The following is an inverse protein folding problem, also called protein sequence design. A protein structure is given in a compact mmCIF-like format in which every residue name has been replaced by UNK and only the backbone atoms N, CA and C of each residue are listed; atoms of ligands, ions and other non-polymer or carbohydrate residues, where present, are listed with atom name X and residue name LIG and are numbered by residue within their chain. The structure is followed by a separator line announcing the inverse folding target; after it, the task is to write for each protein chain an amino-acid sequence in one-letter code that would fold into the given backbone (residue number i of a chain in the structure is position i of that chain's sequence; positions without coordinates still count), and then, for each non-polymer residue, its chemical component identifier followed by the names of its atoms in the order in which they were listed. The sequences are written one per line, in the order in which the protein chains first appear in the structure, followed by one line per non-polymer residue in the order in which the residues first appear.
data_IF_901657449839
#
_entry.id   IF_901657449839
#
_cell.length_a   1.000
_cell.length_b   1.000
_cell.length_c   1.000
_cell.angle_alpha   90.00
_cell.angle_beta   90.00
_cell.angle_gamma   90.00
#
_symmetry.space_group_name_H-M   'P 1'
#
loop_
_entity.id
_entity.type
_entity.pdbx_description
1 polymer ?
#
# COMPACT_ATOMS: atom_id res chain seq x y z
N UNK A 1 -13.89 -16.24 22.56
CA UNK A 1 -13.71 -17.63 21.79
C UNK A 1 -13.68 -17.36 20.52
N UNK A 2 -12.87 -16.74 19.50
CA UNK A 2 -13.31 -16.40 18.83
C UNK A 2 -12.89 -17.81 17.68
N UNK A 3 -14.51 -18.41 17.08
CA UNK A 3 -14.12 -18.73 16.16
C UNK A 3 -12.87 -18.86 15.07
N UNK A 4 -11.83 -18.85 14.64
CA UNK A 4 -11.24 -18.97 13.57
C UNK A 4 -12.14 -19.35 12.20
N UNK A 5 -12.02 -18.34 11.71
CA UNK A 5 -12.32 -17.92 10.19
C UNK A 5 -12.24 -19.33 9.50
N UNK A 6 -13.50 -19.92 9.12
CA UNK A 6 -13.01 -21.42 8.12
C UNK A 6 -12.66 -20.87 6.86
N UNK A 7 -12.24 -19.76 6.59
CA UNK A 7 -11.82 -18.85 5.06
C UNK A 7 -10.26 -19.25 5.53
N UNK A 8 -9.32 -18.81 6.73
CA UNK A 8 -7.94 -19.07 6.79
C UNK A 8 -8.17 -20.63 7.62
N UNK A 9 -9.31 -21.01 8.14
CA UNK A 9 -8.43 -22.87 7.87
C UNK A 9 -9.07 -23.29 6.59
N UNK A 10 -9.44 -22.81 5.32
CA UNK A 10 -9.55 -23.68 3.97
C UNK A 10 -7.93 -22.95 3.22
N UNK A 11 -7.35 -21.81 3.48
CA UNK A 11 -6.51 -21.14 2.70
C UNK A 11 -5.30 -21.77 3.83
N UNK A 12 -5.06 -22.27 4.88
CA UNK A 12 -4.30 -22.94 5.83
C UNK A 12 -4.35 -24.49 5.68
N UNK A 13 -5.34 -24.92 4.83
CA UNK A 13 -6.02 -26.04 4.38
C UNK A 13 -5.75 -26.71 2.73
N UNK A 14 -4.59 -25.85 2.90
CA UNK A 14 -3.21 -26.43 1.59
C UNK A 14 -2.26 -27.18 3.21
N UNK A 15 -3.41 -28.06 4.03
CA UNK A 15 -2.80 -29.28 4.75
C UNK A 15 -1.83 -30.06 4.24
N UNK A 16 -1.47 -30.11 2.83
CA UNK A 16 -0.53 -30.67 2.54
C UNK A 16 0.23 -29.50 1.76
N UNK A 17 1.39 -29.20 2.74
CA UNK A 17 2.53 -28.71 1.91
C UNK A 17 3.66 -30.08 1.60
N UNK A 18 2.81 -30.45 0.92
CA UNK A 18 3.94 -31.87 0.27
C UNK A 18 3.62 -31.73 -0.78
N UNK A 19 3.79 -30.49 -1.88
CA UNK A 19 4.61 -30.34 -2.35
C UNK A 19 5.67 -30.08 -2.73
N UNK A 20 6.41 -30.53 -3.39
CA UNK A 20 8.04 -31.06 -2.75
C UNK A 20 8.91 -29.65 -3.22
N UNK A 21 8.70 -28.67 -1.92
CA UNK A 21 9.59 -28.35 -1.94
C UNK A 21 10.74 -28.46 -1.03
N UNK A 22 11.54 -29.28 -1.58
CA UNK A 22 12.67 -29.73 -1.12
C UNK A 22 13.65 -28.50 0.08
N UNK A 23 13.26 -28.29 1.27
CA UNK A 23 13.93 -27.80 1.84
C UNK A 23 13.37 -27.31 3.30
N UNK A 24 11.99 -27.46 3.72
CA UNK A 24 11.65 -26.87 5.27
C UNK A 24 11.40 -28.69 6.17
N UNK A 25 12.27 -29.54 6.40
CA UNK A 25 12.41 -30.82 7.28
C UNK A 25 12.20 -30.29 8.73
N UNK A 26 12.19 -28.73 9.18
CA UNK A 26 12.21 -28.34 10.45
C UNK A 26 10.99 -26.99 10.46
N UNK A 27 10.42 -27.71 11.50
CA UNK A 27 9.72 -25.95 11.61
C UNK A 27 10.53 -25.30 13.13
N UNK A 28 10.38 -23.93 12.76
CA UNK A 28 11.31 -23.29 13.81
C UNK A 28 10.38 -21.81 14.52
N UNK A 29 10.65 -21.79 15.78
CA UNK A 29 10.30 -20.13 16.68
C UNK A 29 11.32 -19.49 16.83
N UNK A 30 11.59 -18.39 17.90
CA UNK A 30 12.29 -17.52 18.32
C UNK A 30 13.16 -18.24 18.99
N UNK A 31 12.85 -19.64 18.92
CA UNK A 31 13.52 -20.23 20.70
C UNK A 31 14.38 -21.46 20.35
N UNK A 32 14.02 -21.67 18.56
CA UNK A 32 14.80 -22.94 18.34
C UNK A 32 13.45 -23.67 16.93
N UNK A 33 14.47 -25.03 16.93
CA UNK A 33 13.62 -26.12 16.22
C UNK A 33 12.01 -26.19 17.05
N UNK A 34 11.30 -26.56 16.36
CA UNK A 34 9.79 -27.00 16.72
C UNK A 34 9.48 -28.51 16.19
N UNK A 35 9.19 -29.25 17.01
CA UNK A 35 8.67 -30.74 17.18
C UNK A 35 8.08 -30.57 15.90
N UNK A 36 6.92 -31.78 15.60
CA UNK A 36 6.12 -31.92 14.33
C UNK A 36 4.80 -32.05 14.81
N UNK A 37 4.58 -31.76 16.28
CA UNK A 37 3.47 -31.81 16.81
C UNK A 37 3.24 -30.43 17.82
N UNK A 38 4.20 -29.71 17.74
CA UNK A 38 4.25 -28.16 18.43
C UNK A 38 3.10 -27.45 17.98
N UNK A 39 2.36 -26.84 18.28
CA UNK A 39 1.72 -25.81 17.94
C UNK A 39 2.29 -24.65 17.04
N UNK A 40 2.35 -24.13 15.80
CA UNK A 40 3.19 -23.13 14.98
C UNK A 40 2.94 -22.21 16.16
N UNK A 41 3.68 -21.00 16.88
CA UNK A 41 3.44 -20.03 17.29
C UNK A 41 2.65 -18.94 16.55
N UNK A 42 1.35 -18.93 16.41
CA UNK A 42 0.23 -18.08 15.79
C UNK A 42 -0.29 -17.45 16.81
N UNK A 43 -0.11 -16.26 16.22
CA UNK A 43 -0.97 -15.47 17.67
C UNK A 43 -1.82 -14.87 16.40
N UNK A 44 -3.25 -14.79 16.41
CA UNK A 44 -3.97 -13.86 15.61
C UNK A 44 -4.02 -12.00 15.51
N UNK A 45 -3.83 -11.55 14.58
CA UNK A 45 -3.60 -10.16 14.63
C UNK A 45 -2.07 -9.74 15.26
N UNK A 46 -0.89 -10.68 15.06
CA UNK A 46 -0.27 -9.62 16.15
C UNK A 46 0.44 -9.07 15.16
N UNK A 47 1.24 -7.87 15.74
CA UNK A 47 1.75 -6.76 15.50
C UNK A 47 3.11 -6.97 15.14
N UNK A 48 3.66 -6.52 14.02
CA UNK A 48 5.16 -6.69 14.01
C UNK A 48 5.79 -5.44 13.82
N UNK A 49 6.45 -5.32 14.28
CA UNK A 49 7.72 -3.59 13.48
C UNK A 49 9.26 -4.33 13.02
N UNK A 50 9.39 -3.40 12.02
CA UNK A 50 10.42 -3.75 11.44
C UNK A 50 11.29 -2.67 12.03
N UNK A 51 12.54 -3.38 12.48
CA UNK A 51 13.38 -2.49 12.72
C UNK A 51 14.01 -1.89 12.19
N UNK A 52 14.33 -0.49 12.03
CA UNK A 52 15.53 0.10 10.81
C UNK A 52 16.83 0.11 11.32
N UNK A 53 17.23 0.26 10.43
CA UNK A 53 18.94 0.63 11.11
C UNK A 53 19.35 1.81 11.19
N UNK A 54 20.64 1.69 11.55
CA UNK A 54 20.57 3.51 12.48
C UNK A 54 21.45 4.17 11.02
N UNK A 55 22.00 3.92 10.32
CA UNK A 55 22.46 4.61 9.15
C UNK A 55 21.62 5.06 8.36
N UNK A 56 20.17 4.47 8.22
CA UNK A 56 19.39 4.95 7.37
C UNK A 56 18.29 5.76 8.02
N UNK A 57 18.05 5.68 9.16
CA UNK A 57 17.79 6.59 10.21
C UNK A 57 18.42 7.99 10.07
N UNK A 58 20.12 7.68 10.33
CA UNK A 58 20.57 9.35 9.82
C UNK A 58 20.39 9.49 8.35
N UNK A 59 20.04 8.67 7.84
CA UNK A 59 20.19 9.23 6.19
C UNK A 59 18.60 9.46 6.05
N UNK A 60 17.71 9.05 6.42
CA UNK A 60 16.31 9.72 6.30
C UNK A 60 16.17 11.35 7.14
N UNK A 61 17.24 11.31 8.38
CA UNK A 61 16.86 12.54 9.31
C UNK A 61 17.10 13.79 8.50
N UNK A 62 17.52 13.54 7.25
CA UNK A 62 17.60 14.66 5.95
C UNK A 62 16.73 15.20 5.44
N UNK A 63 15.72 14.53 5.52
CA UNK A 63 14.35 14.34 5.06
C UNK A 63 13.33 14.99 6.10
N UNK A 64 13.87 15.06 7.22
CA UNK A 64 12.83 15.92 8.25
C UNK A 64 12.07 17.30 8.32
N UNK A 65 11.15 17.54 8.25
CA UNK A 65 10.66 19.07 8.00
C UNK A 65 9.20 19.01 9.02
N UNK A 66 9.30 20.71 8.94
CA UNK A 66 8.38 21.18 10.05
C UNK A 66 6.54 21.02 9.71
N UNK A 67 6.31 21.19 8.49
CA UNK A 67 5.22 20.69 8.14
C UNK A 67 4.81 19.28 7.21
N UNK A 68 3.58 18.71 7.35
CA UNK A 68 3.41 17.81 7.10
C UNK A 68 3.99 17.21 5.32
N UNK A 69 4.59 15.71 5.61
CA UNK A 69 5.43 15.13 4.79
C UNK A 69 4.23 13.87 4.35
N UNK A 70 4.72 13.57 3.03
CA UNK A 70 4.51 12.73 1.89
C UNK A 70 5.01 11.52 1.42
N UNK A 71 5.18 10.47 1.91
CA UNK A 71 6.17 9.37 0.80
C UNK A 71 5.46 8.73 0.05
N UNK A 72 5.36 8.95 -1.16
CA UNK A 72 4.82 8.73 -2.47
C UNK A 72 5.42 7.14 -3.29
N UNK A 73 4.63 5.92 -3.00
CA UNK A 73 5.31 5.43 -3.94
C UNK A 73 4.69 5.21 -5.42
N UNK A 74 4.54 5.67 -6.48
CA UNK A 74 3.82 5.88 -7.58
C UNK A 74 2.69 4.67 -8.11
N UNK A 75 3.71 3.26 -7.82
CA UNK A 75 3.30 2.42 -8.83
C UNK A 75 3.85 1.36 -8.22
N UNK A 76 3.25 0.33 -8.66
CA UNK A 76 4.14 -0.91 -8.18
C UNK A 76 3.00 -2.65 -8.90
N UNK A 77 2.89 -3.32 -8.80
CA UNK A 77 2.06 -4.56 -9.67
C UNK A 77 2.86 -4.96 -10.66
N UNK A 78 2.80 -6.05 -11.26
CA UNK A 78 3.20 -6.54 -12.38
C UNK A 78 2.66 -6.14 -13.91
N UNK A 79 1.31 -4.95 -14.04
CA UNK A 79 0.65 -4.40 -14.80
C UNK A 79 1.36 -2.86 -15.23
N UNK A 80 2.04 -2.67 -14.11
CA UNK A 80 2.51 -1.11 -14.70
C UNK A 80 1.18 -0.04 -15.11
N UNK A 81 1.57 0.71 -15.70
CA UNK A 81 0.30 1.86 -15.99
C UNK A 81 -1.01 1.50 -16.29
N UNK A 82 -0.99 0.27 -16.35
CA UNK A 82 -2.57 -0.40 -16.51
C UNK A 82 -3.23 -0.34 -15.26
N UNK A 83 -2.65 0.13 -14.43
CA UNK A 83 -3.06 -0.42 -12.68
C UNK A 83 -2.13 0.96 -11.80
N UNK A 84 -1.86 1.78 -12.24
CA UNK A 84 -1.31 3.03 -11.63
C UNK A 84 -1.74 4.22 -12.45
N UNK A 85 -2.28 5.24 -11.54
CA UNK A 85 -2.17 6.60 -12.13
C UNK A 85 -0.97 6.82 -13.10
N UNK A 86 -1.48 7.90 -14.23
CA UNK A 86 -0.12 8.70 -15.34
C UNK A 86 0.42 9.63 -14.50
N UNK A 87 1.49 9.90 -15.14
CA UNK A 87 2.20 11.19 -14.21
C UNK A 87 1.60 12.15 -14.26
N UNK A 88 0.51 12.82 -15.51
CA UNK A 88 -0.35 14.11 -15.02
C UNK A 88 -1.55 13.85 -13.61
N UNK A 89 -1.93 12.46 -13.85
CA UNK A 89 -2.77 12.52 -12.52
C UNK A 89 -2.00 12.69 -11.33
N UNK A 90 -1.31 11.81 -11.13
CA UNK A 90 0.32 12.25 -10.05
C UNK A 90 0.66 13.37 -9.92
N UNK A 91 0.68 14.91 -10.79
CA UNK A 91 0.95 15.83 -10.65
C UNK A 91 -0.33 16.45 -10.50
N UNK A 92 -1.90 15.72 -10.98
CA UNK A 92 -3.27 16.58 -10.57
C UNK A 92 -3.20 16.21 -8.66
N UNK A 93 -2.67 15.06 -8.38
CA UNK A 93 -3.21 14.37 -7.11
C UNK A 93 -2.01 15.70 -6.22
N UNK A 94 -0.99 15.74 -6.55
CA UNK A 94 0.19 16.39 -5.49
C UNK A 94 -0.06 17.50 -5.28
N UNK A 95 -0.85 18.57 -6.65
CA UNK A 95 -0.63 19.94 -6.51
C UNK A 95 -2.24 20.41 -5.66
N UNK A 96 -3.44 19.54 -5.42
CA UNK A 96 -4.67 19.23 -4.53
C UNK A 96 -4.28 19.19 -3.47
N UNK A 97 -3.31 18.27 -3.08
CA UNK A 97 -2.63 17.72 -1.70
C UNK A 97 -1.87 19.54 -1.28
N UNK A 98 -0.90 19.90 -2.25
CA UNK A 98 -0.16 21.00 -1.61
C UNK A 98 -1.23 22.57 -1.40
N UNK A 99 -2.18 22.22 -2.38
CA UNK A 99 -3.14 23.53 -1.96
C UNK A 99 -3.76 23.50 -1.06
N UNK A 100 -4.18 21.94 0.01
CA UNK A 100 -5.01 21.78 0.82
C UNK A 100 -3.96 22.08 1.82
N UNK A 101 -2.80 21.56 2.00
CA UNK A 101 -2.07 21.34 3.30
C UNK A 101 -0.43 22.30 3.36
N UNK A 102 -0.79 23.36 3.88
CA UNK A 102 0.86 24.28 4.00
C UNK A 102 1.76 24.00 4.37
N UNK A 103 2.84 24.15 3.79
CA UNK A 103 3.94 24.17 4.02
C UNK A 103 4.49 22.09 3.95
N UNK A 104 3.18 21.38 2.62
CA UNK A 104 3.39 20.38 2.47
C UNK A 104 5.27 19.78 1.92
N UNK A 105 5.47 18.64 1.89
CA UNK A 105 7.11 18.71 1.35
C UNK A 105 6.01 17.06 0.74
N UNK A 106 6.73 16.37 -0.27
CA UNK A 106 6.67 15.28 -1.09
C UNK A 106 7.90 14.39 -1.23
N UNK A 107 8.02 13.01 -0.79
CA UNK A 107 9.14 12.53 -0.90
C UNK A 107 8.80 11.13 -1.99
N UNK A 108 9.13 11.35 -3.41
CA UNK A 108 8.69 10.20 -4.30
C UNK A 108 9.54 8.66 -4.37
N UNK A 109 9.34 8.38 -3.87
CA UNK A 109 11.07 6.93 -3.71
C UNK A 109 10.16 5.82 -4.34
N UNK A 110 10.90 5.07 -5.03
CA UNK A 110 11.31 3.83 -5.74
C UNK A 110 12.35 3.02 -6.40
N UNK A 111 12.34 2.19 -7.71
CA UNK A 111 13.55 1.61 -7.77
C UNK A 111 13.42 1.76 -9.56
N UNK A 112 14.35 2.14 -10.16
CA UNK A 112 14.63 2.41 -11.49
C UNK A 112 15.09 1.20 -11.91
N UNK A 113 14.24 0.49 -13.12
CA UNK A 113 15.06 -0.89 -13.98
C UNK A 113 16.52 -0.77 -14.03
N UNK A 114 16.98 -0.08 -14.50
CA UNK A 114 18.27 -0.09 -14.71
C UNK A 114 19.27 -0.78 -13.16
N UNK A 115 18.80 -0.25 -12.52
CA UNK A 115 19.11 -0.47 -10.55
C UNK A 115 18.92 -1.54 -10.04
N UNK A 116 18.11 -2.16 -10.72
CA UNK A 116 17.41 -3.51 -9.97
C UNK A 116 16.59 -4.58 -11.18
N UNK A 117 17.18 -4.49 -12.27
CA UNK A 117 16.71 -5.79 -13.45
C UNK A 117 14.84 -5.88 -13.19
N UNK A 118 14.92 -7.11 -12.77
CA UNK A 118 13.62 -7.30 -13.49
C UNK A 118 12.47 -7.37 -11.99
N UNK A 119 12.89 -6.32 -11.16
CA UNK A 119 12.30 -5.90 -9.81
C UNK A 119 12.37 -4.75 -9.82
N UNK A 120 11.42 -3.58 -10.50
CA UNK A 120 11.47 -2.30 -10.52
C UNK A 120 9.79 -1.21 -10.13
N UNK A 121 10.07 -0.04 -9.85
CA UNK A 121 8.57 0.80 -9.76
C UNK A 121 8.40 0.95 -11.34
N UNK A 122 6.90 0.11 -11.62
CA UNK A 122 6.22 0.34 -12.86
C UNK A 122 5.14 1.48 -12.65
N UNK A 123 4.56 2.12 -13.59
CA UNK A 123 3.78 3.27 -13.47
C UNK A 123 4.23 4.72 -13.97
N UNK A 124 5.75 5.10 -13.02
CA UNK A 124 6.31 6.02 -13.20
C UNK A 124 7.77 5.88 -12.46
N UNK A 125 8.49 6.08 -13.93
CA UNK A 125 10.19 6.29 -13.94
C UNK A 125 11.01 7.36 -12.91
N UNK A 126 12.38 6.99 -12.72
CA UNK A 126 13.22 8.16 -12.15
C UNK A 126 12.86 9.55 -12.79
N UNK A 127 13.06 9.52 -13.89
CA UNK A 127 12.94 10.39 -15.02
C UNK A 127 11.77 11.71 -15.07
N UNK A 128 10.38 10.56 -14.93
CA UNK A 128 9.33 11.31 -14.29
C UNK A 128 9.15 11.69 -13.11
N UNK A 129 9.63 11.04 -12.43
CA UNK A 129 9.81 11.55 -10.70
C UNK A 129 10.61 13.05 -10.70
N UNK A 130 11.89 13.25 -11.39
CA UNK A 130 12.69 14.56 -11.98
C UNK A 130 11.73 15.34 -12.47
N UNK A 131 10.89 14.57 -13.68
CA UNK A 131 10.06 15.99 -14.06
C UNK A 131 8.62 16.69 -12.81
N UNK A 132 8.60 15.54 -12.09
CA UNK A 132 7.60 16.58 -11.24
C UNK A 132 8.46 17.30 -9.93
N UNK A 133 9.43 16.74 -9.65
CA UNK A 133 10.14 17.42 -8.88
C UNK A 133 11.23 18.89 -9.53
N UNK A 134 10.98 19.11 -11.09
CA UNK A 134 10.86 20.41 -11.61
C UNK A 134 9.59 21.10 -11.64
N UNK A 135 9.05 20.75 -11.66
CA UNK A 135 7.61 21.77 -12.14
C UNK A 135 6.86 21.82 -10.47
N UNK A 136 7.22 20.86 -9.43
CA UNK A 136 6.63 21.09 -8.04
C UNK A 136 7.47 21.22 -7.01
N UNK A 137 7.58 22.68 -6.77
CA UNK A 137 8.97 23.10 -5.73
C UNK A 137 8.82 22.08 -4.45
N UNK A 138 7.58 21.62 -3.89
CA UNK A 138 7.50 20.42 -2.71
C UNK A 138 8.20 19.18 -3.06
N UNK A 139 8.23 18.87 -4.11
CA UNK A 139 8.26 17.46 -4.41
C UNK A 139 9.75 17.33 -4.82
N UNK A 140 10.60 15.62 -4.18
CA UNK A 140 11.47 15.85 -4.20
C UNK A 140 12.13 14.26 -4.95
N UNK A 141 12.58 14.03 -5.75
CA UNK A 141 12.80 12.92 -6.28
C UNK A 141 13.90 12.01 -5.51
N UNK A 142 13.71 10.57 -4.92
CA UNK A 142 14.61 10.03 -3.94
C UNK A 142 14.00 8.45 -4.18
N UNK A 143 14.24 8.16 -5.91
CA UNK A 143 14.59 6.68 -6.42
C UNK A 143 15.76 6.33 -6.31
N UNK A 144 16.18 5.16 -5.97
CA UNK A 144 17.49 4.37 -6.00
C UNK A 144 17.92 4.95 -5.02
N UNK A 145 17.70 5.40 -3.52
CA UNK A 145 18.63 5.67 -2.40
C UNK A 145 18.62 4.18 -1.82
N UNK A 146 18.29 3.24 -2.41
CA UNK A 146 18.47 1.91 -1.59
C UNK A 146 17.57 1.28 -0.89
N UNK A 147 17.43 0.08 -0.39
CA UNK A 147 15.79 -0.49 -0.06
C UNK A 147 16.05 0.09 1.38
N UNK A 148 16.85 0.22 2.56
CA UNK A 148 16.90 0.39 3.65
C UNK A 148 16.56 1.80 3.60
N UNK A 149 17.08 2.80 3.20
CA UNK A 149 16.64 4.28 2.80
C UNK A 149 15.13 4.59 2.74
N UNK A 150 14.82 3.66 1.64
CA UNK A 150 13.37 4.33 1.18
C UNK A 150 12.67 3.40 2.44
N UNK A 151 12.88 2.43 3.24
CA UNK A 151 11.79 1.91 4.34
C UNK A 151 12.25 3.09 5.16
N UNK A 152 13.41 3.32 5.65
CA UNK A 152 13.59 5.12 6.81
C UNK A 152 13.26 6.48 6.26
N UNK A 153 13.13 6.39 5.08
CA UNK A 153 12.50 7.52 4.17
C UNK A 153 10.62 7.27 4.71
N UNK A 154 10.31 6.01 4.12
CA UNK A 154 8.77 6.31 4.29
C UNK A 154 8.33 6.10 6.24
N UNK A 155 8.87 5.66 6.96
CA UNK A 155 9.14 5.85 8.31
C UNK A 155 9.60 7.43 9.10
N UNK A 156 10.10 8.16 8.82
CA UNK A 156 10.28 9.41 8.19
C UNK A 156 8.80 10.41 8.40
N UNK A 157 8.39 9.92 7.48
CA UNK A 157 6.82 10.68 6.87
C UNK A 157 6.00 10.66 7.46
N UNK A 158 4.86 11.25 7.34
CA UNK A 158 3.46 11.42 8.30
C UNK A 158 2.73 10.38 7.37
N UNK A 159 2.47 10.44 6.01
CA UNK A 159 1.88 9.35 5.34
C UNK A 159 2.77 8.69 4.28
N UNK A 160 2.68 7.07 3.93
CA UNK A 160 2.32 6.59 2.70
C UNK A 160 1.08 6.68 2.08
N UNK A 161 1.82 8.10 0.95
CA UNK A 161 0.63 7.88 -0.74
C UNK A 161 1.01 6.92 -1.75
N UNK A 162 0.28 5.48 -1.83
CA UNK A 162 0.42 4.51 -2.80
C UNK A 162 -0.86 3.51 -3.24
N UNK A 163 -0.60 3.52 -4.17
CA UNK A 163 -1.10 3.12 -4.84
C UNK A 163 -1.23 1.28 -4.10
N UNK A 164 -1.76 0.49 -4.31
CA UNK A 164 -2.14 -1.33 -3.78
C UNK A 164 -0.84 -1.89 -4.43
N UNK A 165 0.02 -1.83 -3.68
CA UNK A 165 1.61 -2.84 -4.17
C UNK A 165 1.85 -3.68 -2.94
N UNK A 166 2.58 -4.67 -3.25
CA UNK A 166 3.41 -5.70 -2.21
C UNK A 166 4.11 -4.65 -1.26
N UNK A 167 4.89 -3.59 -2.09
CA UNK A 167 5.98 -2.72 -1.07
C UNK A 167 5.16 -1.46 0.05
N UNK A 168 3.88 -1.12 -0.37
CA UNK A 168 3.22 -0.24 -0.11
C UNK A 168 2.97 -0.55 1.72
N UNK A 169 2.77 -2.41 1.61
CA UNK A 169 2.35 -2.47 3.03
C UNK A 169 3.41 -2.34 3.85
N UNK A 170 4.49 -2.03 3.39
CA UNK A 170 5.95 -1.81 4.30
C UNK A 170 5.61 -0.38 5.38
N UNK A 171 5.09 0.52 4.88
CA UNK A 171 4.12 1.79 5.98
C UNK A 171 4.06 1.27 7.44
N UNK A 172 2.71 -0.14 7.02
CA UNK A 172 2.25 -0.80 8.29
C UNK A 172 3.32 -0.94 9.16
N UNK A 173 4.27 -2.04 8.77
CA UNK A 173 5.76 -2.35 9.75
C UNK A 173 6.45 -1.36 10.30
N UNK A 174 6.86 -0.10 10.00
CA UNK A 174 7.11 0.91 10.42
C UNK A 174 6.79 1.98 11.06
N UNK A 175 5.18 2.04 11.01
CA UNK A 175 4.76 2.78 11.54
C UNK A 175 3.57 4.09 10.99
N UNK A 176 3.85 4.23 10.01
CA UNK A 176 3.60 4.64 8.71
C UNK A 176 2.08 4.51 8.17
N UNK A 177 1.47 5.83 8.69
CA UNK A 177 -0.23 5.21 8.16
C UNK A 177 -0.42 5.44 6.57
N UNK A 178 -0.77 4.38 5.62
CA UNK A 178 -1.03 4.50 4.31
C UNK A 178 -1.90 4.92 4.00
N UNK A 179 -1.84 6.16 3.23
CA UNK A 179 -3.16 6.50 2.21
C UNK A 179 -3.13 5.95 0.46
N UNK A 180 -4.15 4.88 0.78
CA UNK A 180 -4.44 3.70 -0.21
C UNK A 180 -4.64 4.53 -1.45
N UNK A 181 -4.28 4.62 -2.68
CA UNK A 181 -5.16 4.38 -4.16
C UNK A 181 -5.86 3.11 -4.28
N UNK A 182 -6.80 2.93 -3.54
CA UNK A 182 -7.39 1.66 -3.80
C UNK A 182 -7.73 1.24 -5.56
N UNK A 183 -7.28 0.04 -5.92
CA UNK A 183 -7.64 -0.63 -7.41
C UNK A 183 -7.77 -1.85 -7.25
N UNK A 184 -8.63 -1.88 -8.48
CA UNK A 184 -8.31 -4.03 -9.14
C UNK A 184 -7.09 -4.28 -9.41
N UNK A 185 -7.09 -5.58 -8.81
CA UNK A 185 -7.86 -6.31 -8.64
C UNK A 185 -8.49 -6.67 -6.94
N UNK A 186 -7.19 -6.39 -6.71
CA UNK A 186 -7.22 -6.72 -4.88
C UNK A 186 -7.60 -5.52 -3.72
N UNK A 187 -8.29 -5.79 -2.84
CA UNK A 187 -8.61 -4.87 -1.86
C UNK A 187 -7.18 -4.86 -1.03
N UNK A 188 -7.01 -3.59 -0.87
CA UNK A 188 -5.86 -3.74 0.53
C UNK A 188 -6.29 -4.97 1.76
N UNK A 189 -5.55 -5.55 2.41
CA UNK A 189 -5.75 -7.11 2.96
C UNK A 189 -5.00 -6.95 4.12
N UNK A 190 -4.05 -6.42 4.47
CA UNK A 190 -2.87 -6.55 5.35
C UNK A 190 -2.12 -5.33 6.33
N UNK A 191 -3.09 -5.03 7.58
CA UNK A 191 -3.13 -3.68 8.71
C UNK A 191 -2.70 -4.68 9.72
N UNK A 192 -1.48 -3.68 9.94
CA UNK A 192 -0.89 -3.66 11.62
C UNK A 192 -1.28 -3.27 12.66
N UNK A 193 -2.47 -2.81 12.77
CA UNK A 193 -2.75 -1.67 13.66
C UNK A 193 -2.11 -0.32 13.37
N UNK A 194 -2.01 0.51 12.05
CA UNK A 194 -1.32 1.44 12.12
C UNK A 194 -2.83 1.80 11.30
N UNK A 195 -3.26 3.62 11.32
CA UNK A 195 -4.25 4.08 10.59
C UNK A 195 -3.91 3.93 9.73
N UNK A 196 -4.73 4.08 8.64
CA UNK A 196 -5.13 3.96 6.97
C UNK A 196 -5.92 4.76 6.49
N UNK A 197 -6.30 4.91 5.35
CA UNK A 197 -6.99 5.39 4.57
C UNK A 197 -7.21 4.65 3.39
N UNK A 198 -8.31 4.23 2.75
CA UNK A 198 -8.45 3.41 1.49
C UNK A 198 -9.32 4.56 0.62
N UNK A 199 -8.96 5.46 -0.34
CA UNK A 199 -9.99 5.74 -1.12
C UNK A 199 -10.30 4.71 -2.09
N UNK A 200 -11.08 4.33 -2.16
CA UNK A 200 -12.30 2.90 -2.69
C UNK A 200 -12.51 3.46 -4.23
N UNK A 201 -12.14 3.13 -5.01
CA UNK A 201 -12.52 3.27 -6.71
C UNK A 201 -13.78 3.06 -7.02
N UNK A 202 -14.48 4.19 -7.90
CA UNK A 202 -15.87 4.25 -8.30
C UNK A 202 -15.70 3.23 -9.52
N UNK A 203 -15.44 2.14 -9.57
CA UNK A 203 -16.11 1.02 -10.49
C UNK A 203 -16.74 -0.49 -10.29
N UNK A 204 -17.48 -0.63 -10.50
CA UNK A 204 -18.13 -2.17 -10.17
C UNK A 204 -17.72 -3.16 -10.05
N UNK A 205 -16.70 -3.26 -11.11
CA UNK A 205 -15.55 -4.15 -11.10
C UNK A 205 -14.81 -4.24 -9.12
N UNK A 206 -14.89 -3.44 -8.52
CA UNK A 206 -13.76 -3.45 -7.22
C UNK A 206 -14.76 -3.78 -6.47
N UNK A 207 -13.90 -4.93 -5.39
CA UNK A 207 -12.48 -5.69 -5.83
C UNK A 207 -12.71 -6.81 -6.44
N UNK A 208 -12.09 -7.17 -7.94
CA UNK A 208 -11.94 -7.71 -9.02
C UNK A 208 -11.73 -9.10 -8.35
N UNK A 209 -10.85 -9.62 -7.74
CA UNK A 209 -10.48 -11.00 -7.26
C UNK A 209 -9.82 -11.53 -7.93
N UNK A 210 -9.55 -11.28 -9.59
CA UNK A 210 -9.71 -12.18 -10.46
C UNK A 210 -10.61 -12.44 -11.14
N UNK A 211 -11.65 -12.30 -10.87
CA UNK A 211 -12.86 -12.79 -12.03
C UNK A 211 -12.82 -12.44 -13.00
N UNK A 212 -12.78 -13.51 -13.94
CA UNK A 212 -12.46 -13.32 -15.20
C UNK A 212 -13.89 -12.90 -16.07
N UNK A 213 -14.97 -12.30 -15.53
CA UNK A 213 -16.37 -11.83 -15.54
C UNK A 213 -16.30 -10.48 -15.49
N UNK A 214 -15.44 -9.77 -14.70
CA UNK A 214 -15.62 -8.72 -14.36
C UNK A 214 -14.35 -7.63 -15.39
N UNK A 215 -14.81 -6.45 -15.78
CA UNK A 215 -14.38 -5.54 -16.54
C UNK A 215 -12.96 -5.26 -16.59
N UNK A 216 -12.46 -5.11 -15.28
CA UNK A 216 -11.49 -4.78 -14.77
C UNK A 216 -9.93 -5.36 -15.44
N UNK A 217 -10.81 -7.03 -14.78
CA UNK A 217 -9.93 -7.88 -15.07
C UNK A 217 -9.40 -8.52 -16.81
N UNK A 218 -10.60 -8.48 -17.29
CA UNK A 218 -10.35 -8.30 -19.11
C UNK A 218 -9.35 -7.26 -19.16
N UNK A 219 -9.76 -5.99 -19.30
CA UNK A 219 -8.72 -4.83 -19.33
C UNK A 219 -7.37 -5.26 -19.32
N UNK A 220 -7.15 -5.99 -17.54
CA UNK A 220 -5.88 -6.00 -17.50
C UNK A 220 -5.03 -7.04 -18.21
N UNK A 221 -5.50 -8.41 -18.72
CA UNK A 221 -5.30 -9.47 -19.90
C UNK A 221 -5.51 -8.96 -21.25
N UNK A 222 -5.93 -7.82 -21.41
CA UNK A 222 -5.55 -7.37 -23.17
C UNK A 222 -4.66 -5.92 -22.81
N UNK A 223 -3.75 -5.64 -21.40
CA UNK A 223 -3.02 -4.95 -21.46
C UNK A 223 -3.25 -3.19 -21.29
N UNK A 224 -5.02 -3.19 -20.95
CA UNK A 224 -5.07 -2.00 -20.69
C UNK A 224 -5.50 -1.64 -19.62
N UNK A 225 -5.93 -0.51 -19.54
CA UNK A 225 -6.13 0.39 -17.91
C UNK A 225 -7.06 -0.15 -17.40
N UNK A 226 -7.60 -0.50 -16.44
CA UNK A 226 -8.39 -0.85 -15.09
C UNK A 226 -9.20 0.62 -15.39
N UNK A 227 -10.35 0.45 -15.38
CA UNK A 227 -11.61 1.34 -15.76
C UNK A 227 -11.54 2.11 -14.03
N UNK A 228 -10.99 1.86 -13.02
CA UNK A 228 -11.35 2.22 -11.93
C UNK A 228 -9.64 3.54 -11.71
N UNK A 229 -8.49 3.15 -12.31
CA UNK A 229 -7.54 3.98 -12.88
C UNK A 229 -7.14 4.56 -14.30
N UNK A 230 -8.43 4.59 -15.16
CA UNK A 230 -8.84 6.17 -15.81
C UNK A 230 -8.28 7.61 -15.05
N UNK A 231 -7.84 7.69 -16.31
CA UNK A 231 -7.42 9.29 -15.91
C UNK A 231 -8.29 10.13 -15.07
N UNK A 232 -9.73 10.08 -15.88
CA UNK A 232 -10.90 10.94 -14.92
C UNK A 232 -11.44 10.31 -13.83
N UNK A 233 -11.53 8.81 -13.48
CA UNK A 233 -11.76 8.71 -12.62
C UNK A 233 -11.20 8.74 -11.63
N UNK A 234 -9.46 8.55 -11.51
CA UNK A 234 -8.88 8.66 -10.37
C UNK A 234 -8.52 9.96 -10.00
N UNK A 235 -9.19 11.70 -11.48
CA UNK A 235 -9.30 13.02 -11.23
C UNK A 235 -10.42 12.85 -9.85
N UNK A 236 -11.55 12.18 -10.67
CA UNK A 236 -12.65 12.53 -9.63
C UNK A 236 -12.71 11.90 -8.09
N UNK A 237 -11.53 10.86 -7.67
CA UNK A 237 -11.26 10.96 -6.43
C UNK A 237 -10.13 11.67 -5.64
N UNK A 238 -9.61 12.39 -5.90
CA UNK A 238 -8.86 13.39 -5.65
C UNK A 238 -9.73 14.52 -4.04
N UNK A 239 -10.63 14.48 -4.24
CA UNK A 239 -11.29 14.98 -2.70
C UNK A 239 -11.43 14.26 -1.98
N UNK A 240 -11.49 12.88 -2.19
CA UNK A 240 -11.36 11.52 -1.18
C UNK A 240 -10.31 11.77 -0.30
N UNK A 241 -8.81 11.94 -1.47
CA UNK A 241 -7.72 11.67 -1.41
C UNK A 241 -7.13 12.77 0.22
N UNK A 242 -7.79 14.01 -0.71
CA UNK A 242 -7.52 15.16 0.17
C UNK A 242 -8.09 15.05 1.94
N UNK A 243 -9.17 14.58 1.99
CA UNK A 243 -10.17 13.75 3.37
C UNK A 243 -9.45 12.64 3.85
N UNK A 244 -8.30 11.81 2.96
CA UNK A 244 -7.97 10.64 3.51
C UNK A 244 -6.63 11.26 4.15
N UNK A 245 -6.03 11.97 3.51
CA UNK A 245 -4.77 12.86 3.92
C UNK A 245 -5.02 13.48 5.07
N UNK A 246 -5.86 14.26 5.70
CA UNK A 246 -6.71 15.38 6.65
C UNK A 246 -6.59 14.41 7.80
N UNK A 247 -7.59 13.07 7.39
CA UNK A 247 -8.20 12.16 8.52
C UNK A 247 -6.06 11.56 9.29
N UNK A 248 -6.08 11.38 8.19
CA UNK A 248 -4.27 10.63 8.57
C UNK A 248 -3.52 11.88 8.90
N UNK A 249 -3.84 13.04 9.33
CA UNK A 249 -3.01 13.74 9.59
C UNK A 249 -3.50 14.29 11.16
N UNK A 250 -4.74 13.80 11.39
CA UNK A 250 -5.39 14.19 12.55
C UNK A 250 -4.57 13.44 13.80
N UNK A 251 -3.60 14.39 14.82
CA UNK A 251 -2.75 13.98 15.54
C UNK A 251 -3.04 12.38 16.66
N UNK A 252 -4.51 12.50 16.70
CA UNK A 252 -5.32 11.35 17.62
C UNK A 252 -5.76 10.25 16.57
N UNK A 253 -6.07 9.84 15.29
CA UNK A 253 -6.53 9.10 14.61
C UNK A 253 -6.10 7.67 15.33
N UNK A 254 -7.14 6.98 15.74
CA UNK A 254 -6.76 5.40 16.03
C UNK A 254 -7.18 4.76 14.71
N UNK A 255 -6.79 3.06 14.56
CA UNK A 255 -6.71 2.07 13.60
C UNK A 255 -7.86 1.53 13.89
N UNK A 256 -8.61 1.60 15.00
CA UNK A 256 -9.99 1.09 14.98
C UNK A 256 -10.79 2.19 14.40
N UNK A 257 -10.26 3.87 14.68
CA UNK A 257 -11.45 4.78 13.29
C UNK A 257 -11.06 4.36 11.95
N UNK A 258 -10.00 4.41 11.87
CA UNK A 258 -9.62 3.68 10.17
C UNK A 258 -10.06 2.88 9.88
N UNK A 259 -10.72 1.59 10.74
CA UNK A 259 -11.11 0.47 9.84
C UNK A 259 -13.08 0.80 9.99
N UNK A 260 -13.47 1.92 10.84
CA UNK A 260 -14.79 2.18 11.33
C UNK A 260 -15.39 3.49 9.56
N UNK A 261 -14.50 4.08 8.99
CA UNK A 261 -14.18 4.57 7.81
C UNK A 261 -14.19 4.01 6.75
N UNK A 262 -13.41 2.89 6.65
CA UNK A 262 -13.10 2.28 5.72
C UNK A 262 -14.75 1.73 5.73
N UNK A 263 -15.11 1.00 6.39
CA UNK A 263 -16.08 0.52 6.44
C UNK A 263 -18.10 0.72 6.15
N UNK A 264 -17.56 2.28 7.03
CA UNK A 264 -18.58 3.49 6.25
C UNK A 264 -18.13 3.46 4.97
N UNK A 265 -17.25 3.79 4.22
CA UNK A 265 -16.95 3.98 2.69
C UNK A 265 -17.43 2.73 1.69
N UNK A 266 -16.98 1.47 2.43
CA UNK A 266 -17.74 0.28 1.51
C UNK A 266 -18.99 0.19 1.68
N UNK A 267 -19.88 0.87 2.78
CA UNK A 267 -21.50 0.52 2.97
C UNK A 267 -21.98 1.52 1.65
N UNK A 268 -21.66 2.97 1.83
CA UNK A 268 -21.99 4.28 0.99
C UNK A 268 -21.83 4.04 -0.38
N UNK A 269 -20.65 3.00 -1.39
CA UNK A 269 -20.55 2.93 -2.37
C UNK A 269 -21.43 1.42 -2.29
N UNK A 270 -22.43 0.68 -1.91
CA UNK A 270 -22.71 -0.22 -2.10
C UNK A 270 -22.05 -1.52 -2.13
N UNK A 271 -21.27 -1.75 -1.37
CA UNK A 271 -20.06 -2.83 -1.50
C UNK A 271 -20.28 -3.92 -1.32
N UNK A 272 -20.51 -5.10 -1.71
CA UNK A 272 -20.70 -6.26 -1.02
C UNK A 272 -19.24 -6.56 -0.04
N UNK A 273 -19.61 -6.41 1.53
CA UNK A 273 -18.61 -6.24 2.24
C UNK A 273 -17.84 -7.78 2.92
N UNK A 274 -18.45 -9.19 1.65
CA UNK A 274 -18.12 -10.35 2.24
C UNK A 274 -16.89 -10.41 1.29
N UNK A 275 -16.47 -9.60 0.25
CA UNK A 275 -15.29 -9.88 -0.65
C UNK A 275 -14.29 -8.92 0.10
N UNK A 276 -14.41 -8.21 1.23
CA UNK A 276 -13.78 -7.66 2.39
C UNK A 276 -13.82 -8.53 3.71
N UNK A 277 -14.16 -9.17 3.88
CA UNK A 277 -14.24 -10.17 5.00
C UNK A 277 -12.54 -10.28 6.13
N UNK A 278 -11.61 -9.62 5.53
CA UNK A 278 -10.21 -9.58 6.28
C UNK A 278 -10.26 -8.46 7.02
N UNK A 279 -11.66 -7.35 7.18
CA UNK A 279 -11.85 -6.39 8.08
C UNK A 279 -13.02 -6.41 8.90
N UNK A 280 -13.28 -7.41 8.80
CA UNK A 280 -15.18 -7.55 9.96
C UNK A 280 -15.20 -8.64 10.91
N UNK A 281 -13.79 -9.28 11.27
CA UNK A 281 -13.60 -10.11 12.45
C UNK A 281 -12.60 -9.09 13.44
#
# INVERSE_FOLDING_TARGET
MIATQAVVQQYLRAADWSGSSRGWECKWNTTGLLGREDPLPYAANARFSLPIPADARVFAGHYHHHGPTICVLPGGGSSGLQQNPSLEVWSDILMALADEFSNLRVYITGLSRDMAGQIHTKGLSSQDSDLLARRLPFVTNCFDIGLWNQVALIAECDILLAPHTGFAFIGQFVGTPWLAISRCPWPEYLFNGIPFYSVIPDCDSYPAQWRMDCECNQRIAHCEKTVCMEDDRVRARIPDLINGARFLLEPNVTYEQAIRVHVENLRRQKRNLDQFAFFMD
#
